data_IF_955713322011
#
_entry.id   IF_955713322011
#
_cell.length_a   1.000
_cell.length_b   1.000
_cell.length_c   1.000
_cell.angle_alpha   90.00
_cell.angle_beta   90.00
_cell.angle_gamma   90.00
#
_symmetry.space_group_name_H-M   'P 1'
#
loop_
_entity.id
_entity.type
_entity.pdbx_description
1 polymer ?
#
# COMPACT_ATOMS: atom_id res chain seq x y z
N UNK A 1 8.02 3.05 11.48
CA UNK A 1 8.08 1.98 11.97
C UNK A 1 9.23 1.59 11.51
N UNK A 2 8.89 0.62 9.97
CA UNK A 2 10.07 0.00 9.44
C UNK A 2 11.33 0.79 9.56
N UNK A 3 11.86 1.65 9.39
CA UNK A 3 12.87 2.76 8.98
C UNK A 3 13.64 2.95 10.75
N UNK A 4 12.57 3.02 11.62
CA UNK A 4 13.32 3.04 12.88
C UNK A 4 13.55 1.22 13.55
N UNK A 5 12.82 0.55 12.94
CA UNK A 5 13.49 -0.88 13.16
C UNK A 5 15.23 -1.30 12.70
N UNK A 6 15.09 -0.40 11.33
CA UNK A 6 16.66 -0.38 10.73
C UNK A 6 17.48 0.37 11.43
N UNK A 7 16.93 1.36 11.96
CA UNK A 7 17.92 2.38 12.95
C UNK A 7 18.03 1.56 14.11
N UNK A 8 16.91 1.23 14.88
CA UNK A 8 17.46 0.42 16.05
C UNK A 8 18.34 -0.72 16.41
N UNK A 9 18.08 -1.41 15.02
CA UNK A 9 18.38 -2.87 14.67
C UNK A 9 20.34 -2.79 15.24
N UNK A 10 20.69 -2.65 15.81
CA UNK A 10 22.27 -2.62 16.02
C UNK A 10 23.28 -2.61 15.30
N UNK A 11 23.15 -2.02 14.24
CA UNK A 11 23.60 -1.86 12.80
C UNK A 11 23.93 -3.09 12.30
N UNK A 12 22.86 -4.12 12.66
CA UNK A 12 22.58 -5.34 11.97
C UNK A 12 21.63 -5.13 10.91
N UNK A 13 21.98 -5.54 9.53
CA UNK A 13 21.82 -5.31 7.93
C UNK A 13 20.12 -6.51 8.51
N UNK A 14 18.79 -6.31 7.93
CA UNK A 14 17.32 -6.81 7.52
C UNK A 14 17.93 -7.79 6.86
N UNK A 15 17.90 -9.01 6.08
CA UNK A 15 17.79 -9.47 5.02
C UNK A 15 16.37 -9.83 4.91
N UNK A 16 15.71 -9.10 4.08
CA UNK A 16 14.32 -8.95 3.45
C UNK A 16 13.88 -10.37 3.39
N UNK A 17 14.61 -11.00 2.22
CA UNK A 17 14.17 -12.52 2.05
C UNK A 17 14.24 -13.32 2.46
N UNK A 18 14.61 -13.11 3.91
CA UNK A 18 14.41 -14.40 4.69
C UNK A 18 13.35 -13.86 5.90
N UNK A 19 13.22 -12.66 5.66
CA UNK A 19 12.08 -12.21 6.65
C UNK A 19 10.93 -12.26 6.07
N UNK A 20 9.88 -12.02 6.78
CA UNK A 20 8.17 -12.78 6.92
C UNK A 20 7.35 -11.36 8.09
N UNK A 21 6.16 -11.05 7.00
CA UNK A 21 5.80 -9.78 7.63
C UNK A 21 3.95 -10.98 7.94
N UNK A 22 3.82 -11.05 9.50
CA UNK A 22 2.45 -11.78 9.69
C UNK A 22 1.01 -10.91 10.29
N UNK A 23 -0.02 -10.78 9.47
CA UNK A 23 -0.82 -9.76 10.37
C UNK A 23 -2.46 -10.42 9.66
N UNK A 24 -3.15 -9.45 9.99
CA UNK A 24 -4.75 -9.69 9.93
C UNK A 24 -5.38 -8.84 9.00
N UNK A 25 -4.93 -7.51 8.87
CA UNK A 25 -5.05 -6.72 7.79
C UNK A 25 -5.05 -6.81 6.56
N UNK A 26 -5.26 -7.54 5.96
CA UNK A 26 -4.79 -8.85 4.32
C UNK A 26 -6.06 -8.65 3.32
N UNK A 27 -7.19 -7.37 3.16
CA UNK A 27 -8.12 -7.25 2.78
C UNK A 27 -9.06 -7.85 2.33
N UNK A 28 -8.77 -9.81 2.83
CA UNK A 28 -9.76 -10.47 2.55
C UNK A 28 -11.54 -10.09 2.62
N UNK A 29 -11.93 -10.77 1.57
CA UNK A 29 -12.99 -10.83 1.00
C UNK A 29 -14.52 -11.60 1.98
N UNK A 30 -15.21 -10.99 1.94
CA UNK A 30 -16.26 -11.72 2.83
C UNK A 30 -16.39 -13.42 1.79
N UNK A 31 -16.44 -14.40 2.54
CA UNK A 31 -17.00 -15.41 1.83
C UNK A 31 -17.74 -16.55 2.62
N UNK A 32 -17.86 -17.60 2.56
CA UNK A 32 -18.76 -18.80 3.06
C UNK A 32 -18.16 -19.15 4.71
N UNK A 33 -16.95 -19.10 4.08
CA UNK A 33 -16.06 -19.36 5.03
C UNK A 33 -15.33 -18.40 6.12
N UNK A 34 -15.68 -17.30 5.76
CA UNK A 34 -14.67 -16.07 6.01
C UNK A 34 -16.32 -15.35 6.34
N UNK A 35 -17.06 -15.08 7.35
CA UNK A 35 -17.85 -14.25 7.24
C UNK A 35 -18.38 -12.77 7.23
N UNK A 36 -16.92 -12.37 7.63
CA UNK A 36 -17.09 -10.68 7.65
C UNK A 36 -15.31 -10.62 6.78
N UNK A 37 -15.71 -9.64 5.86
CA UNK A 37 -14.27 -9.31 5.23
C UNK A 37 -13.70 -8.59 6.19
N UNK A 38 -12.22 -8.17 5.61
CA UNK A 38 -11.40 -7.89 7.04
C UNK A 38 -11.26 -6.37 6.77
N UNK A 39 -11.20 -5.35 7.78
CA UNK A 39 -11.44 -4.03 8.17
C UNK A 39 -10.56 -3.18 7.41
N UNK A 40 -9.51 -3.58 6.96
CA UNK A 40 -8.39 -3.18 5.79
C UNK A 40 -7.43 -3.90 5.28
N UNK A 41 -6.64 -3.46 4.78
CA UNK A 41 -5.64 -3.90 3.74
C UNK A 41 -4.20 -3.90 4.07
N UNK A 42 -4.26 -3.02 5.48
CA UNK A 42 -2.98 -2.08 5.75
C UNK A 42 -1.62 -3.13 5.90
N UNK A 43 -2.01 -4.05 6.76
CA UNK A 43 -0.68 -5.02 7.36
C UNK A 43 0.00 -5.75 5.05
N UNK A 44 -0.92 -6.23 4.48
CA UNK A 44 -0.31 -6.95 3.42
C UNK A 44 0.31 -5.49 2.77
N UNK A 45 -0.37 -4.34 2.51
CA UNK A 45 0.47 -3.13 1.67
C UNK A 45 1.80 -2.28 2.23
N UNK A 46 1.74 -2.58 3.59
CA UNK A 46 2.99 -2.50 4.89
C UNK A 46 3.73 -3.55 4.00
N UNK A 47 4.02 -5.12 4.13
CA UNK A 47 4.84 -5.45 3.46
C UNK A 47 4.99 -5.30 1.99
N UNK A 48 4.36 -5.19 1.16
CA UNK A 48 4.26 -4.91 -0.11
C UNK A 48 5.17 -3.53 -0.43
N UNK A 49 4.88 -2.78 0.69
CA UNK A 49 5.56 -1.04 0.45
C UNK A 49 7.21 -2.02 0.39
N UNK A 50 7.25 -2.56 1.42
CA UNK A 50 8.78 -3.41 1.94
C UNK A 50 9.56 -3.79 1.20
N UNK A 51 8.85 -4.67 0.28
CA UNK A 51 9.21 -6.18 -0.11
C UNK A 51 9.20 -6.84 0.27
N UNK A 52 9.22 -7.06 1.51
CA UNK A 52 8.84 -8.59 2.17
C UNK A 52 7.44 -9.32 2.21
N UNK A 53 7.80 -10.70 2.21
CA UNK A 53 7.23 -11.87 2.16
C UNK A 53 5.88 -11.55 3.22
N UNK A 54 4.60 -11.64 3.01
CA UNK A 54 3.24 -11.78 3.71
C UNK A 54 2.52 -12.49 4.08
N UNK A 55 1.83 -13.06 5.21
CA UNK A 55 1.03 -14.28 5.56
C UNK A 55 -0.21 -13.32 6.63
N UNK A 56 -0.87 -14.24 6.55
CA UNK A 56 -1.74 -13.99 7.58
C UNK A 56 -1.43 -14.75 8.56
N UNK A 57 -2.15 -14.63 9.91
CA UNK A 57 -2.05 -15.08 10.82
C UNK A 57 -2.84 -16.56 10.31
N UNK A 58 -3.79 -17.19 9.76
CA UNK A 58 -4.52 -18.52 9.85
C UNK A 58 -3.33 -19.19 8.70
N UNK A 59 -2.31 -18.83 7.53
CA UNK A 59 -1.76 -19.26 6.66
C UNK A 59 -0.20 -19.75 7.42
N UNK A 60 0.39 -18.57 8.57
CA UNK A 60 1.52 -18.79 9.03
C UNK A 60 1.54 -19.39 9.92
N UNK A 61 0.43 -19.61 11.10
CA UNK A 61 0.19 -20.20 12.64
C UNK A 61 -0.37 -21.47 12.38
N UNK A 62 -1.52 -21.73 11.47
CA UNK A 62 -2.67 -22.59 11.39
C UNK A 62 -2.65 -23.53 9.92
N UNK A 63 -1.61 -23.12 9.21
CA UNK A 63 -0.78 -23.68 8.19
C UNK A 63 -2.29 -24.30 6.95
N UNK A 64 -3.40 -23.04 7.42
CA UNK A 64 -4.37 -23.00 6.47
C UNK A 64 -3.74 -23.02 5.14
N UNK A 65 -3.77 -23.63 4.00
CA UNK A 65 -3.56 -23.33 2.52
C UNK A 65 -3.69 -22.61 1.44
N UNK A 66 -5.23 -22.62 1.96
CA UNK A 66 -6.58 -22.45 1.22
C UNK A 66 -6.47 -20.56 1.04
N UNK A 67 -6.04 -20.29 -0.10
CA UNK A 67 -6.04 -18.82 -0.48
C UNK A 67 -7.44 -17.93 0.24
N UNK A 68 -7.51 -17.19 0.36
CA UNK A 68 -8.56 -16.55 0.97
C UNK A 68 -8.49 -15.22 0.23
N UNK A 69 -9.33 -15.29 -0.53
CA UNK A 69 -9.56 -14.00 -2.18
C UNK A 69 -9.76 -12.62 -1.35
N UNK A 70 -8.58 -11.71 -2.21
CA UNK A 70 -8.32 -10.16 -1.51
C UNK A 70 -8.74 -9.72 -2.84
N UNK A 71 -8.91 -8.31 -2.54
CA UNK A 71 -8.76 -7.55 -3.90
C UNK A 71 -7.83 -6.93 -4.26
N UNK A 72 -7.13 -6.18 -5.36
CA UNK A 72 -6.42 -5.36 -5.57
C UNK A 72 -6.49 -4.03 -5.09
N UNK A 73 -5.70 -3.01 -4.41
CA UNK A 73 -5.88 -1.60 -4.37
C UNK A 73 -6.83 -0.96 -5.36
N UNK A 74 -7.98 -0.23 -5.14
CA UNK A 74 -8.47 0.59 -6.22
C UNK A 74 -8.06 1.84 -6.80
N UNK A 75 -6.43 1.98 -6.00
CA UNK A 75 -5.66 2.83 -6.51
C UNK A 75 -4.45 2.55 -6.10
N UNK A 76 -3.32 1.98 -7.24
CA UNK A 76 -2.24 1.83 -6.96
C UNK A 76 -1.31 2.55 -7.30
N UNK A 77 -0.66 4.15 -6.62
CA UNK A 77 0.26 4.84 -6.59
C UNK A 77 1.77 4.11 -7.61
N UNK A 78 2.32 2.92 -7.45
CA UNK A 78 3.03 2.81 -8.01
C UNK A 78 2.65 2.93 -9.54
N UNK A 79 1.92 2.06 -9.93
CA UNK A 79 1.10 1.82 -11.03
C UNK A 79 0.83 3.84 -12.11
N UNK A 80 0.70 4.53 -11.27
CA UNK A 80 -0.08 5.78 -11.25
C UNK A 80 1.19 6.48 -11.85
N UNK A 81 2.34 6.32 -10.80
CA UNK A 81 3.81 7.17 -10.95
C UNK A 81 4.13 6.69 -12.18
N UNK A 82 4.36 5.34 -12.87
CA UNK A 82 4.50 4.87 -13.79
C UNK A 82 4.19 5.31 -15.11
N UNK A 83 2.95 5.84 -15.08
CA UNK A 83 2.00 6.43 -16.28
C UNK A 83 2.46 7.86 -16.36
N UNK A 84 3.03 7.66 -17.63
CA UNK A 84 3.72 9.32 -18.50
C UNK A 84 2.59 10.20 -18.56
N UNK A 85 1.74 10.94 -17.81
CA UNK A 85 0.76 11.77 -18.14
C UNK A 85 1.20 13.02 -18.52
N UNK A 86 0.28 13.54 -19.34
CA UNK A 86 0.34 15.12 -19.43
C UNK A 86 0.39 15.68 -18.60
N UNK A 87 1.21 17.17 -18.61
CA UNK A 87 0.59 17.98 -17.03
C UNK A 87 -0.73 18.74 -17.11
N UNK A 88 -1.22 18.42 -18.70
CA UNK A 88 -2.53 19.36 -18.55
C UNK A 88 -3.46 18.35 -19.70
N UNK A 89 -4.77 18.14 -19.39
CA UNK A 89 -5.53 17.64 -20.53
C UNK A 89 -6.20 18.55 -21.24
N UNK A 90 -6.41 19.10 -22.68
CA UNK A 90 -5.51 18.48 -23.20
C UNK A 90 -4.15 18.74 -23.38
N UNK A 91 -3.16 17.73 -24.11
CA UNK A 91 -1.80 17.96 -23.95
C UNK A 91 -1.92 19.03 -24.70
N UNK A 92 -0.35 20.14 -24.13
CA UNK A 92 0.06 21.35 -24.71
C UNK A 92 -1.12 22.63 -24.56
N UNK A 93 -1.55 22.45 -23.77
CA UNK A 93 -2.26 23.79 -23.20
C UNK A 93 -1.45 24.13 -22.64
N UNK A 94 -0.87 26.12 -22.69
CA UNK A 94 -0.22 26.35 -21.57
C UNK A 94 -0.79 26.83 -20.05
N UNK A 95 0.49 26.72 -19.48
CA UNK A 95 -0.31 26.91 -17.80
C UNK A 95 -0.68 29.04 -17.58
N UNK A 96 -1.53 29.01 -17.67
CA UNK A 96 -2.58 30.23 -17.24
C UNK A 96 -1.53 31.20 -16.36
N UNK A 97 -0.89 32.41 -17.12
CA UNK A 97 0.44 33.00 -16.29
C UNK A 97 -0.59 33.53 -14.90
N UNK A 98 0.00 33.75 -13.73
CA UNK A 98 -0.82 33.45 -12.77
C UNK A 98 -1.82 34.38 -12.11
N UNK A 99 -3.00 33.84 -12.32
CA UNK A 99 -3.99 34.66 -11.81
C UNK A 99 -3.75 35.80 -10.43
N UNK A 100 -3.70 37.08 -10.73
CA UNK A 100 -3.88 37.90 -9.38
C UNK A 100 -4.67 37.73 -8.88
N UNK A 101 -5.35 37.30 -7.94
CA UNK A 101 -6.55 37.22 -7.15
C UNK A 101 -6.63 38.76 -6.26
N UNK A 102 -6.82 39.62 -7.17
CA UNK A 102 -7.46 40.98 -6.17
C UNK A 102 -8.38 40.46 -5.51
N UNK A 103 -8.39 40.38 -4.40
CA UNK A 103 -9.06 40.18 -2.95
C UNK A 103 -9.37 41.77 -2.78
N UNK A 104 -10.40 42.35 -2.99
CA UNK A 104 -11.27 43.80 -2.36
C UNK A 104 -11.06 44.15 -0.94
N UNK A 105 -10.00 44.81 -0.51
CA UNK A 105 -10.14 44.78 0.89
C UNK A 105 -11.32 45.93 1.10
N UNK A 106 -11.89 45.22 2.16
CA UNK A 106 -13.16 45.80 3.05
C UNK A 106 -13.17 47.34 3.66
#
# INVERSE_FOLDING_TARGET
MWKELEEANGNVSIDISKSLYVGDAAGRHKTKIRPKKDHSCADRFFASNLGVTFSTPEEFFLGKKTPEPWGPPNFDPVTYLDAKKPLLEPEGKTLPDFVVINVPSK
#
